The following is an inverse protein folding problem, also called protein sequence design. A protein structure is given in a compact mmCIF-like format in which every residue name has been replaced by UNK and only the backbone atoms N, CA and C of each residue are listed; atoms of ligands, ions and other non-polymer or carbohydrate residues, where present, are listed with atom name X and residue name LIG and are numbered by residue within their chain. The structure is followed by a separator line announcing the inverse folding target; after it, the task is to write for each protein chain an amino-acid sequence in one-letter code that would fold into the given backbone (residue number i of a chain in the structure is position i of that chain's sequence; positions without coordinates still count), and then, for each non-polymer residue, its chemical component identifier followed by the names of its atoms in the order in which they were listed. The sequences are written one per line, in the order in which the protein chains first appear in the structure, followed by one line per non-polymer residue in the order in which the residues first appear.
data_IF_842388570797
#
_entry.id   IF_842388570797
#
_cell.length_a   1.000
_cell.length_b   1.000
_cell.length_c   1.000
_cell.angle_alpha   90.00
_cell.angle_beta   90.00
_cell.angle_gamma   90.00
#
_symmetry.space_group_name_H-M   'P 1'
#
loop_
_entity.id
_entity.type
_entity.pdbx_description
1 polymer ?
#
# COMPACT_ATOMS: atom_id res chain seq x y z
N UNK A 1 -17.54 -2.37 1.49
CA UNK A 1 -18.16 -2.25 0.01
C UNK A 1 -19.64 -1.22 -0.26
N UNK A 2 -20.10 -1.11 0.68
CA UNK A 2 -21.48 -0.24 1.18
C UNK A 2 -20.63 0.88 0.93
N UNK A 3 -19.68 1.62 1.17
CA UNK A 3 -19.89 2.84 1.14
C UNK A 3 -19.76 3.43 -0.29
N UNK A 4 -18.74 2.59 -1.45
CA UNK A 4 -18.56 2.92 -2.47
C UNK A 4 -19.80 2.76 -3.39
N UNK A 5 -20.81 2.01 -3.00
CA UNK A 5 -22.22 0.74 -3.50
C UNK A 5 -21.86 0.77 -5.19
N UNK A 6 -20.47 -0.41 -4.75
CA UNK A 6 -20.22 -0.67 -5.99
C UNK A 6 -21.62 -1.59 -6.49
N UNK A 7 -21.39 -2.03 -7.68
CA UNK A 7 -22.19 -3.08 -8.83
C UNK A 7 -21.23 -3.48 -9.69
N UNK A 8 -21.70 -4.77 -10.11
CA UNK A 8 -20.84 -5.92 -11.07
C UNK A 8 -20.59 -5.21 -12.60
N UNK A 9 -21.27 -4.31 -12.69
CA UNK A 9 -20.85 -3.26 -13.99
C UNK A 9 -19.63 -2.22 -14.03
N UNK A 10 -19.94 -1.82 -12.64
CA UNK A 10 -18.80 -0.79 -12.40
C UNK A 10 -17.21 -0.92 -12.62
N UNK A 11 -16.75 0.01 -13.69
CA UNK A 11 -15.31 -0.14 -13.12
C UNK A 11 -14.32 0.69 -12.18
N UNK A 12 -13.69 -0.11 -11.80
CA UNK A 12 -12.49 0.27 -10.57
C UNK A 12 -11.36 0.25 -11.49
N UNK A 13 -10.75 1.24 -10.66
CA UNK A 13 -8.83 1.63 -11.12
C UNK A 13 -8.14 1.34 -9.68
N UNK A 14 -7.12 0.61 -10.33
CA UNK A 14 -5.71 0.60 -8.90
C UNK A 14 -4.76 1.15 -9.01
N UNK A 15 -4.27 2.24 -8.35
CA UNK A 15 -3.11 2.80 -8.32
C UNK A 15 -1.95 1.96 -7.67
N UNK A 16 -1.03 1.60 -8.74
CA UNK A 16 0.17 1.19 -8.10
C UNK A 16 -0.26 -0.08 -7.70
N UNK A 17 -0.48 -1.57 -8.81
CA UNK A 17 -0.95 -2.81 -8.22
C UNK A 17 -0.03 -3.69 -7.71
N UNK A 18 1.15 -3.66 -8.12
CA UNK A 18 2.34 -4.38 -7.93
C UNK A 18 2.11 -5.77 -8.24
N UNK A 19 1.83 -6.79 -7.38
CA UNK A 19 2.28 -8.15 -7.83
C UNK A 19 0.39 -8.58 -7.40
N UNK A 20 -0.65 -7.97 -7.75
CA UNK A 20 -2.00 -8.15 -8.22
C UNK A 20 -2.85 -8.59 -6.41
N UNK A 21 -1.90 -8.14 -5.74
CA UNK A 21 -2.51 -8.53 -4.22
C UNK A 21 -3.98 -8.09 -3.38
N UNK A 22 -4.18 -6.52 -3.95
CA UNK A 22 -5.53 -5.88 -3.80
C UNK A 22 -6.25 -6.00 -4.88
N UNK A 23 -5.44 -6.00 -6.03
CA UNK A 23 -6.33 -6.95 -7.04
C UNK A 23 -7.16 -7.90 -7.09
N UNK A 24 -6.61 -8.80 -6.63
CA UNK A 24 -7.72 -9.95 -6.75
C UNK A 24 -9.03 -10.01 -5.63
N UNK A 25 -8.65 -9.08 -4.77
CA UNK A 25 -9.90 -9.09 -3.87
C UNK A 25 -11.14 -8.31 -4.12
N UNK A 26 -11.02 -7.72 -4.97
CA UNK A 26 -11.98 -6.94 -6.06
C UNK A 26 -12.47 -7.75 -7.13
N UNK A 27 -11.19 -8.40 -8.05
CA UNK A 27 -11.63 -9.86 -8.96
C UNK A 27 -12.38 -10.84 -8.42
N UNK A 28 -12.14 -11.28 -7.36
CA UNK A 28 -12.85 -12.01 -6.94
C UNK A 28 -14.56 -11.98 -6.64
N UNK A 29 -14.98 -10.61 -6.22
CA UNK A 29 -16.33 -9.86 -6.48
C UNK A 29 -16.86 -9.49 -7.39
N UNK A 30 -16.10 -9.89 -8.57
CA UNK A 30 -16.66 -9.95 -10.49
C UNK A 30 -16.70 -8.86 -10.68
N UNK A 31 -15.79 -7.36 -9.83
CA UNK A 31 -15.69 -6.51 -10.95
C UNK A 31 -14.73 -6.05 -11.50
N UNK A 32 -14.85 -5.33 -12.61
CA UNK A 32 -13.91 -5.61 -13.80
C UNK A 32 -12.90 -3.66 -13.04
N UNK A 33 -11.74 -4.34 -13.10
CA UNK A 33 -10.70 -3.55 -12.94
C UNK A 33 -9.35 -3.77 -13.86
N UNK A 34 -9.09 -2.27 -13.92
CA UNK A 34 -8.13 -1.66 -14.66
C UNK A 34 -6.77 -1.55 -13.58
N UNK A 35 -5.52 -2.07 -13.44
CA UNK A 35 -4.41 -2.00 -12.45
C UNK A 35 -3.43 -1.42 -13.46
N UNK A 36 -2.77 0.02 -12.89
CA UNK A 36 -1.75 0.34 -12.84
C UNK A 36 -0.71 0.24 -12.30
N UNK A 37 0.90 0.12 -12.96
CA UNK A 37 1.87 -0.31 -12.59
C UNK A 37 2.88 0.07 -13.23
N UNK A 38 4.18 0.59 -12.70
CA UNK A 38 4.88 1.19 -13.61
C UNK A 38 5.86 0.08 -13.65
N UNK A 39 5.91 -0.74 -13.17
CA UNK A 39 7.08 -2.35 -12.76
C UNK A 39 6.72 -3.48 -13.91
N UNK A 40 7.52 -3.75 -14.93
CA UNK A 40 6.77 -4.86 -15.67
C UNK A 40 7.20 -5.98 -15.11
N UNK A 41 7.87 -6.39 -14.32
CA UNK A 41 7.98 -7.64 -13.24
C UNK A 41 6.86 -7.94 -12.53
N UNK A 42 6.36 -6.63 -11.90
CA UNK A 42 4.69 -7.01 -10.67
C UNK A 42 4.49 -7.18 -12.10
N UNK A 43 4.07 -6.34 -12.68
CA UNK A 43 2.50 -6.85 -13.55
C UNK A 43 2.20 -7.83 -14.47
N UNK A 44 3.72 -8.83 -14.80
CA UNK A 44 4.02 -9.70 -15.05
C UNK A 44 3.47 -10.64 -13.92
N UNK A 45 4.03 -11.00 -12.94
CA UNK A 45 3.39 -11.77 -11.55
C UNK A 45 1.71 -11.53 -11.10
N UNK A 46 1.78 -10.57 -11.56
CA UNK A 46 -0.03 -9.93 -11.29
C UNK A 46 -0.75 -10.68 -12.23
N UNK A 47 -0.45 -10.65 -13.78
CA UNK A 47 -1.06 -11.36 -14.71
C UNK A 47 -1.38 -12.82 -14.45
N UNK A 48 0.07 -13.43 -14.09
CA UNK A 48 -0.39 -14.87 -14.44
C UNK A 48 -0.83 -14.85 -13.03
N UNK A 49 -1.12 -14.63 -11.78
CA UNK A 49 -1.96 -14.92 -10.71
C UNK A 49 -3.02 -14.11 -10.80
N UNK A 50 -3.36 -13.93 -11.51
CA UNK A 50 -5.16 -13.49 -12.19
C UNK A 50 -5.32 -13.81 -12.79
N UNK A 51 -5.06 -14.54 -13.71
CA UNK A 51 -5.44 -15.10 -15.00
C UNK A 51 -6.10 -15.61 -15.27
N UNK A 52 -7.33 -16.30 -14.22
CA UNK A 52 -8.76 -16.61 -14.45
C UNK A 52 -9.58 -15.47 -14.50
N UNK A 53 -9.29 -14.52 -14.13
CA UNK A 53 -10.15 -13.22 -14.34
C UNK A 53 -9.79 -12.33 -15.13
N UNK A 54 -11.22 -13.06 -16.39
CA UNK A 54 -10.91 -11.91 -17.50
C UNK A 54 -12.10 -10.11 -17.21
N UNK A 55 -12.05 -10.32 -16.33
CA UNK A 55 -12.08 -8.56 -15.86
C UNK A 55 -11.37 -7.69 -15.68
N UNK A 56 -9.87 -8.28 -15.58
CA UNK A 56 -8.95 -7.73 -15.04
C UNK A 56 -8.19 -7.11 -16.33
N UNK A 57 -7.97 -5.90 -15.85
CA UNK A 57 -6.73 -5.80 -17.27
C UNK A 57 -5.69 -4.74 -16.39
N UNK A 58 -4.24 -4.96 -16.88
CA UNK A 58 -2.71 -4.56 -16.59
C UNK A 58 -2.55 -3.39 -17.66
N UNK A 59 -1.98 -1.98 -17.19
CA UNK A 59 -1.60 -1.37 -18.19
C UNK A 59 -0.15 -0.83 -17.05
N UNK A 60 1.28 -1.33 -18.32
CA UNK A 60 2.54 -0.90 -17.40
C UNK A 60 2.72 0.69 -17.33
N UNK A 61 2.13 1.69 -16.52
CA UNK A 61 2.64 2.94 -16.60
C UNK A 61 2.42 3.37 -15.31
N UNK A 62 2.90 4.70 -15.03
CA UNK A 62 2.50 5.72 -13.67
C UNK A 62 1.02 6.39 -13.69
N UNK A 63 1.05 6.32 -13.03
CA UNK A 63 -0.41 7.24 -12.58
C UNK A 63 -0.66 8.60 -13.37
N UNK A 64 0.35 9.23 -13.22
CA UNK A 64 0.58 10.49 -13.74
C UNK A 64 0.61 10.74 -15.32
N UNK A 65 1.29 9.29 -15.88
CA UNK A 65 1.56 9.29 -17.53
C UNK A 65 0.26 9.07 -18.05
N UNK A 66 -0.67 8.17 -17.29
CA UNK A 66 -1.66 7.47 -17.86
C UNK A 66 -2.64 8.79 -18.53
N UNK A 67 -2.86 8.34 -19.57
CA UNK A 67 -4.06 9.71 -20.10
C UNK A 67 -5.50 9.54 -19.26
N UNK A 68 -6.16 8.25 -19.18
CA UNK A 68 -7.13 7.92 -18.61
C UNK A 68 -8.38 9.10 -19.01
N UNK A 69 -9.32 8.51 -18.79
CA UNK A 69 -11.03 9.01 -19.22
C UNK A 69 -11.58 9.81 -18.00
N UNK A 70 -11.73 11.08 -18.13
CA UNK A 70 -12.32 11.83 -16.89
C UNK A 70 -13.73 11.15 -17.10
N UNK A 71 -13.93 11.13 -15.13
CA UNK A 71 -15.62 10.29 -15.05
C UNK A 71 -15.80 8.57 -14.97
N UNK A 72 -14.94 8.09 -15.18
CA UNK A 72 -15.09 7.05 -16.25
C UNK A 72 -14.98 5.80 -14.81
N UNK A 73 -14.79 5.82 -13.53
CA UNK A 73 -14.53 5.51 -12.67
C UNK A 73 -15.45 5.19 -11.46
N UNK A 74 -15.86 4.58 -10.78
CA UNK A 74 -16.78 4.57 -9.44
C UNK A 74 -16.05 4.44 -8.17
N UNK A 75 -15.22 3.83 -8.70
CA UNK A 75 -14.28 3.26 -7.41
C UNK A 75 -12.50 3.65 -7.63
N UNK A 76 -11.65 4.13 -7.28
CA UNK A 76 -10.00 4.26 -7.80
C UNK A 76 -9.54 4.24 -6.32
N UNK A 77 -9.04 2.96 -6.25
CA UNK A 77 -7.75 3.11 -4.62
C UNK A 77 -6.39 2.43 -4.89
N UNK A 78 -5.71 2.39 -3.90
CA UNK A 78 -4.74 2.81 -4.00
C UNK A 78 -4.61 1.78 -2.59
N UNK A 79 -3.15 0.38 -2.64
CA UNK A 79 -2.69 -0.20 -1.86
C UNK A 79 -1.34 -0.18 -0.97
N UNK A 80 -1.24 0.75 -0.34
CA UNK A 80 0.34 1.01 0.02
C UNK A 80 1.51 1.75 -1.22
N UNK A 81 0.43 2.24 -2.01
CA UNK A 81 0.87 2.64 -3.13
C UNK A 81 0.61 4.48 -3.63
N UNK A 82 0.18 4.82 -2.71
CA UNK A 82 -0.58 6.34 -3.13
C UNK A 82 0.46 7.34 -2.64
N UNK A 83 1.57 6.75 -1.86
CA UNK A 83 2.16 7.98 -1.58
C UNK A 83 3.16 8.09 -2.68
N UNK A 84 3.74 6.83 -3.48
CA UNK A 84 4.35 7.27 -4.94
C UNK A 84 3.81 8.36 -5.61
N UNK A 85 2.86 8.76 -5.59
CA UNK A 85 2.21 9.43 -6.76
C UNK A 85 2.18 10.95 -6.34
N UNK A 86 2.75 11.93 -7.33
CA UNK A 86 3.02 13.25 -7.19
C UNK A 86 1.85 14.26 -5.97
N UNK A 87 2.78 14.67 -5.18
CA UNK A 87 1.29 15.11 -4.36
C UNK A 87 1.03 16.32 -5.03
N UNK A 88 1.40 16.93 -5.83
CA UNK A 88 0.34 17.82 -6.80
C UNK A 88 -0.32 17.41 -7.24
N UNK A 89 -0.76 16.04 -7.76
CA UNK A 89 -1.10 15.63 -8.97
C UNK A 89 -2.56 14.86 -8.27
N UNK A 90 -1.95 13.91 -7.19
CA UNK A 90 -3.08 12.61 -6.69
C UNK A 90 -4.56 13.19 -6.78
N UNK A 91 -4.55 13.82 -5.78
CA UNK A 91 -6.14 14.28 -5.69
C UNK A 91 -6.75 14.79 -6.49
N UNK A 92 -6.28 15.80 -7.13
CA UNK A 92 -6.97 16.47 -8.47
C UNK A 92 -7.08 15.70 -9.71
N UNK A 93 -6.03 15.18 -9.68
CA UNK A 93 -6.53 13.89 -10.77
C UNK A 93 -6.91 12.80 -10.39
N UNK A 94 -7.26 12.26 -9.12
CA UNK A 94 -8.20 11.13 -8.98
C UNK A 94 -9.64 11.50 -8.65
N UNK A 95 -10.07 12.98 -8.87
CA UNK A 95 -11.15 13.22 -8.54
C UNK A 95 -11.45 13.71 -10.01
N UNK A 96 -10.41 13.45 -11.16
CA UNK A 96 -10.96 14.47 -12.21
C UNK A 96 -11.72 12.21 -13.01
N UNK A 97 -10.97 11.35 -12.90
CA UNK A 97 -11.15 10.31 -13.03
C UNK A 97 -11.82 9.57 -12.63
N UNK A 98 -12.68 9.94 -11.46
CA UNK A 98 -13.60 9.37 -10.59
C UNK A 98 -14.84 10.20 -11.55
N UNK A 99 -15.68 9.48 -11.44
CA UNK A 99 -17.39 9.58 -11.92
C UNK A 99 -18.18 10.20 -10.69
N UNK A 100 -19.45 10.94 -10.93
CA UNK A 100 -19.68 12.08 -9.68
C UNK A 100 -20.48 10.40 -8.67
N UNK A 101 -20.23 11.26 -7.61
CA UNK A 101 -20.55 10.63 -6.26
C UNK A 101 -19.13 8.83 -6.14
N UNK A 102 -18.70 8.96 -6.86
CA UNK A 102 -17.25 8.19 -7.38
C UNK A 102 -16.00 8.25 -5.65
N UNK A 103 -16.09 7.23 -5.39
CA UNK A 103 -15.04 6.76 -4.09
C UNK A 103 -13.83 6.65 -4.49
N UNK A 104 -13.13 7.53 -3.57
CA UNK A 104 -10.93 7.15 -3.24
C UNK A 104 -11.36 6.05 -2.48
N UNK A 105 -10.73 5.23 -2.31
CA UNK A 105 -10.08 4.70 -1.32
C UNK A 105 -8.66 4.24 -1.40
N UNK A 106 -8.32 4.80 -0.27
CA UNK A 106 -6.64 4.42 0.08
C UNK A 106 -6.43 3.57 1.27
N UNK A 107 -5.62 2.45 1.37
CA UNK A 107 -5.69 1.77 2.42
C UNK A 107 -3.80 1.69 2.67
N UNK A 108 -3.51 1.32 3.21
CA UNK A 108 -2.00 0.60 4.03
C UNK A 108 -2.17 0.03 5.39
N UNK A 109 -1.08 -0.64 5.22
CA UNK A 109 -0.81 -1.69 6.68
C UNK A 109 0.38 -1.33 7.54
N UNK A 110 0.36 -0.60 8.18
CA UNK A 110 1.65 0.03 9.53
C UNK A 110 2.04 -0.94 10.21
N UNK A 111 3.63 -1.37 10.38
CA UNK A 111 4.20 -2.36 10.97
C UNK A 111 4.42 -1.53 12.39
N UNK A 112 3.82 -2.27 13.46
CA UNK A 112 3.75 -1.92 15.12
C UNK A 112 5.34 -2.12 15.20
N UNK A 113 5.92 -1.68 16.18
CA UNK A 113 7.10 -2.27 16.77
C UNK A 113 6.93 -2.99 17.66
N UNK A 114 8.06 -4.47 17.64
CA UNK A 114 7.50 -5.54 18.41
C UNK A 114 7.92 -5.01 19.55
N UNK A 115 7.54 -6.08 20.57
CA UNK A 115 7.52 -5.80 21.81
C UNK A 115 9.26 -5.81 22.41
N UNK A 116 9.29 -5.19 23.48
CA UNK A 116 10.49 -5.34 23.85
C UNK A 116 10.57 -7.17 24.88
N UNK A 117 11.66 -7.75 24.75
CA UNK A 117 13.27 -6.75 24.30
C UNK A 117 13.76 -7.19 22.61
N UNK A 118 12.60 -7.63 21.87
CA UNK A 118 13.40 -7.67 20.36
C UNK A 118 13.00 -6.07 19.80
N UNK A 119 12.27 -5.82 20.06
CA UNK A 119 12.26 -3.85 19.30
C UNK A 119 13.82 -3.31 20.27
N UNK A 120 14.40 -3.50 21.12
CA UNK A 120 15.80 -2.78 21.36
C UNK A 120 16.66 -3.48 20.58
N UNK A 121 17.05 -4.56 21.00
CA UNK A 121 17.32 -5.17 20.15
C UNK A 121 17.96 -4.99 18.27
N UNK A 122 16.68 -4.57 18.00
CA UNK A 122 16.25 -4.21 16.21
C UNK A 122 16.44 -2.76 16.14
N UNK A 123 16.29 -1.89 17.17
CA UNK A 123 16.79 -0.41 17.65
C UNK A 123 18.18 -0.27 17.17
N UNK A 124 18.83 -1.08 18.09
CA UNK A 124 20.48 -1.16 17.54
C UNK A 124 21.17 -1.83 17.01
N UNK A 125 20.32 -2.92 15.89
CA UNK A 125 21.06 -3.16 14.50
C UNK A 125 20.72 -2.17 13.43
N UNK A 126 19.43 -1.53 13.69
CA UNK A 126 19.16 -0.52 12.58
C UNK A 126 20.09 1.01 12.49
N UNK A 127 20.50 0.85 13.68
CA UNK A 127 21.32 2.42 13.99
C UNK A 127 23.02 1.72 13.20
N UNK A 128 23.46 0.91 13.59
CA UNK A 128 24.75 -0.08 12.74
C UNK A 128 24.65 0.15 11.21
N UNK A 129 23.92 -0.56 10.92
CA UNK A 129 23.90 -1.40 9.41
C UNK A 129 22.79 0.02 8.98
N UNK A 130 21.49 0.68 9.30
CA UNK A 130 20.72 0.99 8.33
C UNK A 130 19.77 2.65 9.11
N UNK A 131 20.85 3.56 9.19
CA UNK A 131 20.38 4.29 10.75
C UNK A 131 19.32 5.34 9.76
N UNK A 132 19.16 5.32 8.19
CA UNK A 132 18.27 5.83 7.68
C UNK A 132 16.94 5.20 7.92
N UNK A 133 16.91 3.92 7.79
CA UNK A 133 15.66 3.36 8.13
C UNK A 133 15.07 2.96 9.81
N UNK A 134 16.01 3.59 10.61
CA UNK A 134 15.63 3.41 11.94
C UNK A 134 14.51 4.28 12.50
N UNK A 135 14.08 5.52 11.77
CA UNK A 135 12.89 6.43 11.54
C UNK A 135 11.52 5.98 11.25
N UNK A 136 10.47 6.41 11.34
CA UNK A 136 9.41 6.15 11.29
C UNK A 136 9.13 5.10 9.48
N UNK A 137 8.52 4.20 9.63
CA UNK A 137 8.53 3.47 8.23
C UNK A 137 7.71 4.37 7.34
N UNK A 138 7.55 4.37 6.18
CA UNK A 138 7.22 4.98 5.12
C UNK A 138 5.91 4.78 5.60
N UNK A 139 5.06 3.73 5.15
CA UNK A 139 3.88 3.38 5.46
C UNK A 139 3.17 3.97 7.01
N UNK A 140 3.81 4.95 7.96
CA UNK A 140 3.30 5.47 9.15
C UNK A 140 2.83 6.75 8.03
N UNK A 141 3.11 6.66 6.96
CA UNK A 141 2.10 8.15 6.06
C UNK A 141 0.64 7.55 5.95
N UNK A 142 0.48 6.68 6.06
CA UNK A 142 -1.10 6.35 6.22
C UNK A 142 -1.96 5.95 8.17
N UNK A 143 -0.70 7.21 9.11
CA UNK A 143 -2.01 6.86 10.25
C UNK A 143 -2.74 8.42 10.22
N UNK A 144 -3.33 8.08 11.09
CA UNK A 144 -4.81 9.22 11.50
C UNK A 144 -4.02 10.35 11.64
N UNK A 145 -2.80 10.63 11.95
CA UNK A 145 -2.00 11.90 11.95
C UNK A 145 -1.18 12.14 11.11
N UNK A 146 -1.33 11.54 9.93
CA UNK A 146 0.08 10.86 8.74
C UNK A 146 0.14 12.11 8.08
N UNK A 147 0.71 12.26 6.71
CA UNK A 147 0.69 12.98 6.01
C UNK A 147 -0.98 13.16 5.15
N UNK A 148 -0.92 11.44 4.94
CA UNK A 148 -1.62 11.34 3.74
C UNK A 148 -3.29 11.89 4.79
N UNK A 149 -3.65 11.43 5.92
CA UNK A 149 -4.83 12.09 6.41
C UNK A 149 -5.05 13.71 6.34
N UNK A 150 -3.84 14.41 6.80
CA UNK A 150 -3.62 15.76 6.62
C UNK A 150 -4.03 16.27 5.05
N UNK A 151 -3.41 15.79 4.48
CA UNK A 151 -3.83 16.17 2.99
C UNK A 151 -5.23 15.78 2.22
N UNK A 152 -5.78 14.61 2.51
CA UNK A 152 -6.84 14.29 2.33
C UNK A 152 -7.96 15.54 2.92
N UNK A 153 -8.18 15.53 4.23
CA UNK A 153 -8.48 16.45 4.72
C UNK A 153 -8.38 17.94 4.78
N UNK A 154 -7.62 18.49 3.94
CA UNK A 154 -7.17 19.73 3.28
C UNK A 154 -7.78 19.96 1.73
N UNK A 155 -7.81 18.52 1.14
CA UNK A 155 -8.42 18.82 -0.69
C UNK A 155 -9.36 19.21 -0.70
N UNK A 156 -9.97 20.03 -1.34
CA UNK A 156 -11.25 20.52 -1.72
C UNK A 156 -11.61 19.91 -2.84
N UNK A 157 -11.12 18.78 -3.17
CA UNK A 157 -11.52 17.71 -4.26
C UNK A 157 -12.16 16.50 -3.77
N UNK A 158 -12.46 16.34 -2.06
CA UNK A 158 -13.11 15.29 -1.77
C UNK A 158 -14.29 15.82 -0.34
N UNK A 159 -15.17 14.98 -0.15
CA UNK A 159 -15.37 15.23 0.88
C UNK A 159 -14.56 14.41 2.08
N UNK A 160 -15.63 14.92 3.22
CA UNK A 160 -14.65 14.52 4.76
C UNK A 160 -14.77 12.88 4.47
N UNK A 161 -13.40 12.95 4.67
CA UNK A 161 -12.99 11.17 4.57
C UNK A 161 -13.39 10.26 5.88
N UNK A 162 -14.42 9.18 5.16
CA UNK A 162 -14.34 8.40 6.89
C UNK A 162 -12.75 7.24 7.02
N UNK A 163 -12.50 7.53 7.84
CA UNK A 163 -11.49 6.25 8.60
C UNK A 163 -12.17 5.04 9.05
N UNK A 164 -11.09 3.92 8.73
CA UNK A 164 -11.36 2.63 9.38
C UNK A 164 -10.28 2.23 9.79
N UNK A 165 -9.73 1.25 10.64
CA UNK A 165 -8.40 1.01 11.14
C UNK A 165 -9.15 -0.59 11.59
N UNK A 166 -7.98 -1.40 11.41
CA UNK A 166 -7.74 -2.94 11.83
C UNK A 166 -6.88 -3.53 12.17
N UNK A 167 -6.67 -3.97 13.38
CA UNK A 167 -5.65 -4.76 13.92
C UNK A 167 -5.39 -6.07 14.03
N UNK A 168 -4.17 -6.67 13.10
CA UNK A 168 -3.90 -7.94 12.86
C UNK A 168 -2.69 -8.27 12.96
N UNK A 169 -2.18 -9.63 13.11
CA UNK A 169 -1.13 -10.03 13.68
C UNK A 169 -0.14 -11.19 13.13
N UNK A 170 0.89 -10.62 12.55
CA UNK A 170 1.63 -12.55 11.58
C UNK A 170 2.86 -12.51 12.37
N UNK A 171 2.94 -14.35 12.41
CA UNK A 171 4.20 -14.75 13.38
C UNK A 171 5.11 -14.61 12.01
N UNK A 172 6.26 -14.18 12.89
CA UNK A 172 7.44 -14.43 11.47
C UNK A 172 8.80 -15.13 12.16
N UNK A 173 9.10 -15.95 11.52
CA UNK A 173 10.56 -16.51 11.29
C UNK A 173 11.64 -15.39 11.45
N UNK A 174 12.87 -16.30 11.48
CA UNK A 174 13.84 -15.57 11.33
C UNK A 174 14.23 -15.10 9.76
N UNK A 175 13.57 -16.67 9.11
CA UNK A 175 13.90 -16.51 7.32
C UNK A 175 12.86 -15.70 7.03
N UNK A 176 11.19 -15.28 7.56
CA UNK A 176 10.32 -15.03 6.57
C UNK A 176 9.91 -13.66 7.07
N UNK A 177 10.31 -13.05 7.74
CA UNK A 177 10.91 -11.93 8.39
C UNK A 177 11.77 -11.31 7.21
N UNK A 178 13.02 -12.17 7.48
CA UNK A 178 14.29 -11.30 6.22
C UNK A 178 13.56 -11.40 5.10
N UNK A 179 12.79 -12.55 4.46
CA UNK A 179 12.27 -12.69 3.16
C UNK A 179 11.38 -11.26 3.11
N UNK A 180 10.68 -11.13 4.07
CA UNK A 180 9.41 -9.81 3.68
C UNK A 180 10.54 -8.71 3.39
N UNK A 181 11.26 -8.34 4.55
CA UNK A 181 12.19 -7.37 4.44
C UNK A 181 12.90 -6.40 2.82
N UNK A 182 13.48 -8.10 2.39
CA UNK A 182 14.13 -8.24 1.30
C UNK A 182 12.93 -7.26 -0.07
N UNK A 183 11.73 -7.76 0.18
CA UNK A 183 10.94 -7.58 -0.64
C UNK A 183 10.62 -5.66 -0.84
N UNK A 184 10.24 -5.06 0.11
CA UNK A 184 10.46 -3.35 0.68
C UNK A 184 11.22 -2.68 -0.25
N UNK A 185 11.19 -1.78 -0.64
CA UNK A 185 11.68 -0.57 -1.63
C UNK A 185 12.85 0.02 -1.07
N UNK A 186 12.59 0.35 0.10
CA UNK A 186 13.67 0.59 0.74
C UNK A 186 14.85 0.21 1.41
N UNK A 187 14.68 -1.21 1.57
CA UNK A 187 15.57 -2.23 2.12
C UNK A 187 16.70 -2.01 0.50
N UNK A 188 16.20 -2.49 -0.44
CA UNK A 188 16.92 -2.41 -1.63
C UNK A 188 17.55 -1.62 -2.54
N UNK A 189 17.60 -0.45 -1.73
CA UNK A 189 18.30 0.83 -1.86
C UNK A 189 19.22 1.13 -0.93
N UNK A 190 20.14 0.03 -0.26
CA UNK A 190 21.01 -0.54 0.85
C UNK A 190 21.99 -0.77 -0.43
N UNK A 191 23.21 -0.31 -0.14
CA UNK A 191 24.44 -1.54 -0.57
C UNK A 191 23.83 -3.04 -0.18
N UNK A 192 24.11 -4.07 -1.02
CA UNK A 192 24.17 -5.57 -0.99
C UNK A 192 24.38 -5.99 0.71
N UNK A 193 26.09 -5.38 0.88
CA UNK A 193 26.59 -5.97 1.90
C UNK A 193 26.25 -5.28 2.93
N UNK A 194 25.67 -4.09 3.08
CA UNK A 194 24.77 -3.86 4.21
C UNK A 194 23.23 -4.05 4.37
N UNK A 195 22.80 -4.18 3.24
CA UNK A 195 21.43 -4.75 3.43
C UNK A 195 21.54 -6.65 4.37
N UNK A 196 22.74 -7.05 3.68
CA UNK A 196 23.21 -8.51 4.08
C UNK A 196 23.47 -9.22 5.88
N UNK A 197 24.14 -7.55 6.05
CA UNK A 197 24.71 -7.54 7.19
C UNK A 197 23.38 -6.92 8.16
N UNK A 198 22.51 -6.30 7.86
CA UNK A 198 21.39 -6.13 8.66
C UNK A 198 20.35 -7.07 8.93
N UNK A 199 20.16 -7.92 7.35
CA UNK A 199 19.29 -8.93 7.81
C UNK A 199 19.77 -10.26 8.90
N UNK A 200 21.28 -10.53 8.48
CA UNK A 200 22.15 -11.68 8.95
C UNK A 200 21.38 -11.22 10.75
N UNK A 201 21.94 -10.11 11.36
CA UNK A 201 22.07 -9.66 12.35
C UNK A 201 20.62 -9.72 13.10
N UNK A 202 19.78 -9.19 12.32
CA UNK A 202 18.13 -9.34 12.09
C UNK A 202 17.44 -10.91 12.52
N UNK A 203 18.52 -11.59 11.98
CA UNK A 203 17.77 -13.21 11.89
C UNK A 203 18.31 -13.56 13.16
N UNK A 204 19.73 -13.23 13.70
CA UNK A 204 20.30 -13.89 14.58
C UNK A 204 19.60 -13.32 15.89
N UNK A 205 19.08 -12.33 15.90
CA UNK A 205 18.02 -11.52 16.92
C UNK A 205 16.85 -12.43 17.40
N UNK A 206 16.69 -13.00 16.25
CA UNK A 206 15.13 -13.74 16.27
C UNK A 206 15.20 -15.46 16.76
N UNK A 207 16.32 -15.26 16.48
CA UNK A 207 16.41 -16.65 16.31
C UNK A 207 17.32 -17.09 17.92
N UNK A 208 18.21 -15.72 19.06
CA UNK A 208 18.27 -16.45 20.19
C UNK A 208 17.02 -15.56 21.27
N UNK A 209 15.88 -14.84 20.14
CA UNK A 209 14.35 -14.80 21.25
C UNK A 209 13.46 -15.44 21.10
N UNK A 210 13.89 -17.25 20.68
CA UNK A 210 13.05 -17.97 20.46
C UNK A 210 12.78 -18.74 19.38
N UNK A 211 13.08 -18.27 17.56
CA UNK A 211 13.13 -18.43 16.58
C UNK A 211 12.20 -17.79 16.04
N UNK A 212 11.51 -17.22 16.76
CA UNK A 212 9.96 -16.57 16.32
C UNK A 212 9.57 -15.22 17.27
N UNK A 213 8.80 -14.64 16.27
CA UNK A 213 7.90 -13.55 16.65
C UNK A 213 6.83 -13.09 16.25
N UNK A 214 6.05 -12.03 17.21
CA UNK A 214 4.71 -11.76 16.06
C UNK A 214 5.33 -9.71 16.36
N UNK A 215 4.85 -9.74 14.89
CA UNK A 215 4.84 -8.65 14.19
C UNK A 215 3.20 -8.30 13.93
N UNK A 216 2.86 -6.87 15.17
CA UNK A 216 1.27 -6.30 14.81
C UNK A 216 1.45 -5.51 13.71
N UNK A 217 0.31 -5.16 12.92
CA UNK A 217 0.17 -4.21 12.20
C UNK A 217 -1.69 -3.32 12.33
N UNK A 218 -1.30 -2.63 12.00
CA UNK A 218 -2.49 -2.02 11.74
C UNK A 218 -2.83 -1.29 10.38
N UNK A 219 -3.60 -2.10 10.01
CA UNK A 219 -4.40 -1.44 8.35
C UNK A 219 -5.42 -0.25 8.45
N UNK A 220 -5.11 0.89 7.87
CA UNK A 220 -5.50 2.42 8.16
C UNK A 220 -6.62 2.60 6.81
N UNK A 221 -7.67 2.82 6.70
CA UNK A 221 -8.36 2.25 5.35
C UNK A 221 -9.26 4.02 5.14
N UNK A 222 -8.97 4.96 4.25
CA UNK A 222 -9.68 6.21 4.06
C UNK A 222 -10.50 5.92 2.89
N UNK A 223 -11.88 6.24 3.03
CA UNK A 223 -12.98 6.47 2.11
C UNK A 223 -13.55 7.64 1.93
N UNK A 224 -12.78 8.57 0.60
CA UNK A 224 -13.35 9.97 0.35
C UNK A 224 -14.31 9.83 -0.77
N UNK A 225 -15.78 10.66 -0.24
CA UNK A 225 -16.00 10.94 -1.65
C UNK A 225 -15.87 12.06 -2.66
N UNK A 226 -15.88 11.76 -3.95
CA UNK A 226 -15.63 13.22 -5.00
C UNK A 226 -16.53 13.86 -4.48
N UNK A 227 -16.26 15.22 -4.50
CA UNK A 227 -16.82 16.18 -4.06
C UNK A 227 -17.78 16.98 -5.28
N UNK A 228 -18.91 17.23 -5.13
CA UNK A 228 -19.55 17.80 -6.30
C UNK A 228 -18.92 18.97 -6.94
N UNK A 229 -19.63 19.44 -8.02
CA UNK A 229 -18.94 20.01 -8.67
C UNK A 229 -19.91 21.18 -7.98
N UNK A 230 -19.22 22.49 -7.32
CA UNK A 230 -19.79 23.52 -6.68
C UNK A 230 -20.04 24.66 -7.99
#
# INVERSE_FOLDING_TARGET
MDFARLEAKDQVLEIGCGTGQATESFARRGLSVLALDPGAELIAVAQERLAEFPRVRFEQTTFEAWPGEPESFRLIFAAQSFHWVSPELRFARTAALLAPEGTLAVFGNVPMKPESPLSEKFAGIYARHAPQLAGPPVEAWYLPDGPFARELKQSDHFEAPVHHHYSWGRSHTAQSYTDLLRTLSSYRLLSEDRREALLFELADAINTHGGKFELHYETHLYLARRAGAV
#
